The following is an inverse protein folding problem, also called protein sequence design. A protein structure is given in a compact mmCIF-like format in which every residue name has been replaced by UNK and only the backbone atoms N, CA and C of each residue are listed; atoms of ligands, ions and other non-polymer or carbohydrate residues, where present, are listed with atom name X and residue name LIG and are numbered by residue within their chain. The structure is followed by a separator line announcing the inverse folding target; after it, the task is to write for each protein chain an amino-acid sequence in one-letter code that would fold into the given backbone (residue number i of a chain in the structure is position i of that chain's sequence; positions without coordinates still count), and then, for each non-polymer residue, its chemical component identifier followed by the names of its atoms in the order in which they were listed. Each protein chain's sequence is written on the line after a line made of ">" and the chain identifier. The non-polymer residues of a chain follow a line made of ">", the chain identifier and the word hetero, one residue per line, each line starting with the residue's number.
data_IF_623150808874
#
_entry.id   IF_623150808874
#
_cell.length_a   1.000
_cell.length_b   1.000
_cell.length_c   1.000
_cell.angle_alpha   90.00
_cell.angle_beta   90.00
_cell.angle_gamma   90.00
#
_symmetry.space_group_name_H-M   'P 1'
#
loop_
_entity.id
_entity.type
_entity.pdbx_description
1 polymer ?
#
# COMPACT_ATOMS: atom_id res chain seq x y z
N UNK A 1 -15.31 -11.81 0.09
CA UNK A 1 -13.95 -11.00 -0.39
C UNK A 1 -13.10 -11.94 -0.13
N UNK A 2 -13.01 -13.61 -0.27
CA UNK A 2 -12.09 -14.52 -0.75
C UNK A 2 -10.89 -14.66 -1.76
N UNK A 3 -11.14 -14.25 -2.58
CA UNK A 3 -10.40 -13.84 -3.96
C UNK A 3 -9.37 -12.61 -3.52
N UNK A 4 -9.97 -11.70 -3.30
CA UNK A 4 -9.33 -10.66 -2.78
C UNK A 4 -8.18 -10.72 -1.83
N UNK A 5 -8.81 -11.48 -0.71
CA UNK A 5 -7.50 -11.86 0.17
C UNK A 5 -6.30 -12.61 -0.23
N UNK A 6 -7.23 -13.73 -1.08
CA UNK A 6 -5.85 -14.40 -1.96
C UNK A 6 -4.71 -13.52 -2.45
N UNK A 7 -5.20 -12.62 -3.31
CA UNK A 7 -4.49 -11.31 -3.89
C UNK A 7 -3.74 -10.73 -2.91
N UNK A 8 -4.74 -10.01 -1.77
CA UNK A 8 -3.97 -9.64 -0.60
C UNK A 8 -2.53 -10.13 -0.26
N UNK A 9 -2.38 -11.57 -0.09
CA UNK A 9 -1.48 -12.14 0.73
C UNK A 9 -0.37 -12.47 -0.16
N UNK A 10 -0.44 -12.60 -1.29
CA UNK A 10 0.20 -12.58 -2.69
C UNK A 10 1.47 -11.61 -2.66
N UNK A 11 0.20 -10.57 -2.95
CA UNK A 11 1.31 -8.80 -2.85
C UNK A 11 2.02 -9.19 -1.93
N UNK A 12 1.12 -9.18 -0.80
CA UNK A 12 1.90 -9.20 0.61
C UNK A 12 3.82 -9.47 0.50
N UNK A 13 3.33 -11.19 0.14
CA UNK A 13 4.22 -12.10 0.18
C UNK A 13 5.63 -11.32 -1.18
N UNK A 14 5.18 -11.08 -1.82
CA UNK A 14 5.81 -10.84 -3.01
C UNK A 14 6.66 -9.28 -2.92
N UNK A 15 5.66 -8.08 -1.92
CA UNK A 15 6.59 -7.30 -1.64
C UNK A 15 7.79 -7.22 -0.06
N UNK A 16 7.47 -8.61 0.57
CA UNK A 16 8.42 -9.03 1.88
C UNK A 16 9.99 -9.98 1.01
N UNK A 17 9.47 -10.51 0.03
CA UNK A 17 10.40 -11.48 -0.80
C UNK A 17 11.07 -10.40 -1.96
N UNK A 18 10.99 -9.32 -2.30
CA UNK A 18 11.82 -8.39 -2.78
C UNK A 18 12.46 -7.67 -2.02
N UNK A 19 12.25 -7.26 -0.78
CA UNK A 19 13.22 -7.11 -0.17
C UNK A 19 14.87 -7.75 0.24
N UNK A 20 14.43 -9.18 -0.16
CA UNK A 20 15.98 -10.17 -0.03
C UNK A 20 16.76 -10.04 -1.05
N UNK A 21 16.09 -9.31 -2.45
CA UNK A 21 16.88 -8.47 -3.52
C UNK A 21 17.16 -7.69 -3.67
N UNK A 22 17.91 -7.23 -3.02
CA UNK A 22 18.50 -5.69 -3.05
C UNK A 22 18.62 -4.93 -4.19
N UNK A 23 18.43 -3.69 -4.80
CA UNK A 23 18.09 -3.08 -6.12
C UNK A 23 19.93 -3.04 -6.51
N UNK A 24 21.21 -3.43 -5.85
CA UNK A 24 22.02 -4.22 -6.34
C UNK A 24 22.55 -5.58 -6.69
N UNK A 25 21.67 -6.96 -6.14
CA UNK A 25 21.89 -8.21 -6.45
C UNK A 25 20.42 -8.87 -6.89
N UNK A 26 21.09 -9.42 -8.20
CA UNK A 26 19.33 -9.80 -8.62
C UNK A 26 18.26 -8.48 -9.02
N UNK A 27 18.57 -7.46 -9.81
CA UNK A 27 17.63 -6.10 -10.36
C UNK A 27 16.27 -6.90 -10.61
N UNK A 28 16.54 -7.52 -11.99
CA UNK A 28 15.34 -8.04 -12.44
C UNK A 28 14.24 -8.91 -11.57
N UNK A 29 14.30 -9.62 -10.94
CA UNK A 29 13.78 -10.16 -9.25
C UNK A 29 13.37 -9.02 -8.55
N UNK A 30 14.16 -8.18 -8.09
CA UNK A 30 13.63 -6.58 -7.31
C UNK A 30 12.27 -6.58 -7.86
N UNK A 31 12.62 -6.03 -9.53
CA UNK A 31 11.72 -5.45 -10.17
C UNK A 31 10.15 -6.01 -10.24
N UNK A 32 10.22 -7.51 -10.84
CA UNK A 32 9.67 -8.59 -11.02
C UNK A 32 8.66 -8.98 -10.12
N UNK A 33 9.31 -8.99 -8.79
CA UNK A 33 8.19 -9.43 -7.39
C UNK A 33 7.60 -8.21 -7.56
N UNK A 34 8.43 -7.12 -7.68
CA UNK A 34 7.47 -5.60 -6.98
C UNK A 34 6.40 -5.94 -8.19
N UNK A 35 7.10 -5.64 -9.33
CA UNK A 35 5.38 -5.65 -10.44
C UNK A 35 4.43 -6.78 -9.82
N UNK A 36 4.77 -7.88 -9.35
CA UNK A 36 3.63 -8.68 -8.95
C UNK A 36 2.89 -8.25 -7.63
N UNK A 37 3.76 -8.01 -6.67
CA UNK A 37 3.36 -7.21 -5.97
C UNK A 37 1.89 -5.63 -6.10
N UNK A 38 2.73 -5.40 -6.69
CA UNK A 38 1.63 -3.41 -6.86
C UNK A 38 0.90 -3.68 -8.24
N UNK A 39 0.83 -5.08 -9.09
CA UNK A 39 0.22 -5.28 -10.32
C UNK A 39 -1.50 -6.00 -9.24
N UNK A 40 -1.03 -6.74 -8.31
CA UNK A 40 -1.79 -7.82 -7.29
C UNK A 40 -2.61 -6.93 -6.28
N UNK A 41 -2.37 -5.58 -6.26
CA UNK A 41 -2.83 -4.90 -5.01
C UNK A 41 -4.25 -4.33 -5.92
N UNK A 42 -4.44 -4.08 -7.22
CA UNK A 42 -5.26 -3.33 -8.28
C UNK A 42 -6.60 -4.12 -7.59
N UNK A 43 -6.64 -5.62 -8.18
CA UNK A 43 -7.76 -6.10 -7.74
C UNK A 43 -8.09 -6.09 -6.23
N UNK A 44 -7.33 -6.57 -5.48
CA UNK A 44 -7.35 -5.93 -3.56
C UNK A 44 -8.56 -4.35 -3.69
N UNK A 45 -7.97 -3.24 -3.92
CA UNK A 45 -8.66 -2.04 -4.49
C UNK A 45 -9.81 -2.04 -4.76
N UNK A 46 -9.85 -2.85 -5.77
CA UNK A 46 -11.55 -2.90 -6.82
C UNK A 46 -12.58 -3.46 -6.02
N UNK A 47 -11.68 -4.46 -4.88
CA UNK A 47 -12.66 -5.13 -3.91
C UNK A 47 -13.20 -4.27 -2.72
N UNK A 48 -11.97 -3.65 -2.39
CA UNK A 48 -12.56 -2.35 -1.69
C UNK A 48 -13.54 -1.35 -1.70
N UNK A 49 -13.21 -0.96 -3.16
CA UNK A 49 -14.05 0.04 -3.68
C UNK A 49 -15.60 0.05 -3.34
N UNK A 50 -15.99 -1.76 -3.68
CA UNK A 50 -17.14 -1.94 -3.86
C UNK A 50 -18.21 -2.28 -2.19
N UNK A 51 -17.18 -2.48 -1.40
CA UNK A 51 -16.84 -2.38 0.21
C UNK A 51 -17.38 -1.18 0.74
N UNK A 52 -16.43 -0.03 0.28
CA UNK A 52 -16.61 1.22 0.45
C UNK A 52 -17.82 2.17 0.35
N UNK A 53 -18.35 1.55 -0.90
CA UNK A 53 -19.03 3.00 -1.54
C UNK A 53 -20.73 2.70 -1.09
N UNK A 54 -20.98 1.80 -0.19
CA UNK A 54 -22.57 2.02 0.67
C UNK A 54 -22.41 3.00 1.46
N UNK A 55 -21.02 3.01 2.21
CA UNK A 55 -20.75 3.32 3.39
C UNK A 55 -20.47 5.39 3.33
N UNK A 56 -19.51 5.44 2.21
CA UNK A 56 -19.12 6.68 2.05
C UNK A 56 -18.69 6.72 0.43
N UNK A 57 -19.12 7.13 0.06
CA UNK A 57 -19.01 7.23 -1.73
C UNK A 57 -18.09 7.94 -2.20
N UNK A 58 -17.84 9.65 -1.59
CA UNK A 58 -16.34 10.01 -1.62
C UNK A 58 -15.40 9.47 -1.36
N UNK A 59 -15.11 9.01 -0.01
CA UNK A 59 -13.72 8.06 0.36
C UNK A 59 -13.70 7.28 -0.35
N UNK A 60 -14.71 6.14 -1.11
CA UNK A 60 -14.26 4.86 -1.68
C UNK A 60 -13.78 5.55 -3.07
N UNK A 61 -14.30 6.40 -3.47
CA UNK A 61 -13.51 7.10 -4.69
C UNK A 61 -12.56 7.34 -4.81
N UNK A 62 -12.25 8.63 -3.70
CA UNK A 62 -10.82 8.85 -3.56
C UNK A 62 -10.00 7.78 -3.17
N UNK A 63 -10.36 6.84 -2.43
CA UNK A 63 -9.62 5.78 -1.72
C UNK A 63 -9.04 4.78 -3.27
N UNK A 64 -9.88 4.57 -4.29
CA UNK A 64 -10.12 4.03 -5.48
C UNK A 64 -8.61 4.79 -6.43
N UNK A 65 -8.96 5.51 -6.67
CA UNK A 65 -7.65 6.62 -7.13
C UNK A 65 -6.76 6.80 -6.68
N UNK A 66 -6.18 7.23 -5.35
CA UNK A 66 -4.80 7.28 -4.42
C UNK A 66 -4.44 5.56 -4.42
N UNK A 67 -5.21 4.60 -4.60
CA UNK A 67 -4.77 3.34 -4.30
C UNK A 67 -4.15 2.99 -5.71
N UNK A 68 -4.94 3.32 -7.07
CA UNK A 68 -4.69 3.18 -8.05
C UNK A 68 -3.53 3.70 -8.71
N UNK A 69 -3.35 4.94 -7.98
CA UNK A 69 -1.82 5.71 -8.38
C UNK A 69 -0.89 5.04 -7.03
N UNK A 70 -0.75 4.52 -6.47
CA UNK A 70 0.24 3.97 -5.39
C UNK A 70 0.70 2.49 -6.23
N UNK A 71 -0.39 1.73 -6.97
CA UNK A 71 0.01 1.07 -8.07
C UNK A 71 1.37 1.63 -8.88
N UNK A 72 0.65 2.43 -9.95
CA UNK A 72 1.90 3.01 -11.02
C UNK A 72 2.46 3.51 -10.94
N UNK A 73 2.89 4.62 -9.03
CA UNK A 73 4.18 5.33 -8.78
C UNK A 73 5.02 4.03 -7.93
N UNK A 74 4.15 2.93 -7.53
CA UNK A 74 4.94 2.31 -6.91
C UNK A 74 5.99 1.58 -7.42
N UNK A 75 5.46 0.75 -8.89
CA UNK A 75 6.29 0.26 -9.47
C UNK A 75 7.17 0.87 -10.34
N UNK A 76 6.81 1.98 -10.48
CA UNK A 76 7.31 3.46 -11.32
C UNK A 76 8.61 3.43 -10.26
N UNK A 77 8.60 3.67 -8.95
CA UNK A 77 9.84 3.95 -8.13
C UNK A 77 10.56 2.50 -8.00
N UNK A 78 10.03 0.85 -8.61
CA UNK A 78 10.59 0.03 -8.02
C UNK A 78 11.33 0.06 -9.52
N UNK A 79 11.65 0.75 -10.57
CA UNK A 79 12.41 0.94 -11.59
C UNK A 79 13.38 2.04 -11.89
N UNK A 80 12.94 3.50 -11.30
CA UNK A 80 13.77 4.62 -11.11
C UNK A 80 12.94 5.17 -9.56
N UNK A 81 14.54 5.31 -8.61
CA UNK A 81 14.08 5.85 -7.40
C UNK A 81 13.94 6.77 -7.39
N UNK A 82 13.91 8.23 -8.60
CA UNK A 82 13.55 9.80 -8.17
C UNK A 82 11.91 9.70 -7.81
N UNK A 83 11.18 8.14 -8.29
CA UNK A 83 9.50 8.76 -7.99
C UNK A 83 9.61 8.09 -6.64
N UNK A 84 10.25 7.63 -5.66
CA UNK A 84 10.04 7.55 -4.43
C UNK A 84 9.01 8.25 -3.59
N UNK A 85 9.50 9.38 -3.38
CA UNK A 85 9.10 10.57 -2.93
C UNK A 85 7.23 10.51 -3.47
N UNK A 86 7.15 10.89 -4.75
CA UNK A 86 5.81 10.60 -5.29
C UNK A 86 4.76 9.25 -4.95
N UNK A 87 5.10 7.98 -4.58
CA UNK A 87 5.06 6.88 -4.26
C UNK A 87 4.94 6.90 -3.23
N UNK A 88 5.38 7.36 -2.44
CA UNK A 88 5.28 7.52 -0.79
C UNK A 88 3.85 8.52 -0.79
N UNK A 89 4.06 9.40 -1.41
CA UNK A 89 2.97 10.71 -0.85
C UNK A 89 1.51 9.99 -1.32
N UNK A 90 1.57 9.36 -2.27
CA UNK A 90 0.24 8.88 -2.71
C UNK A 90 0.07 7.35 -1.95
N UNK A 91 0.73 7.08 -1.38
CA UNK A 91 0.26 5.84 -0.48
C UNK A 91 0.40 6.56 0.82
N UNK A 92 0.53 7.38 1.59
CA UNK A 92 0.40 8.29 2.46
C UNK A 92 -1.56 8.78 2.27
N UNK A 93 -1.55 9.35 0.95
CA UNK A 93 -3.20 9.69 0.63
C UNK A 93 -3.59 8.59 1.17
N UNK A 94 -3.76 7.51 0.36
CA UNK A 94 -4.09 6.30 0.00
C UNK A 94 -4.57 5.37 1.58
N UNK A 95 -3.58 5.40 2.17
CA UNK A 95 -3.83 4.83 3.68
C UNK A 95 -4.23 5.50 4.72
N UNK A 96 -4.18 6.98 4.25
CA UNK A 96 -4.86 8.49 5.48
C UNK A 96 -6.39 7.96 4.60
N UNK A 97 -7.24 7.71 3.86
CA UNK A 97 -8.26 7.96 2.69
C UNK A 97 -8.90 6.56 3.53
N UNK A 98 -8.52 5.77 3.38
CA UNK A 98 -9.12 4.08 3.50
C UNK A 98 -8.62 3.83 5.33
N UNK A 99 -7.81 4.24 5.81
CA UNK A 99 -7.24 3.97 7.30
C UNK A 99 -8.85 4.96 7.95
N UNK A 100 -8.94 5.86 7.83
CA UNK A 100 -9.85 7.06 8.54
C UNK A 100 -11.06 6.07 8.36
N UNK A 101 -11.37 6.16 7.00
CA UNK A 101 -12.95 5.22 6.92
C UNK A 101 -13.08 4.12 7.37
N UNK A 102 -12.23 3.11 7.63
CA UNK A 102 -12.12 1.83 8.56
C UNK A 102 -12.64 2.41 9.94
N UNK A 103 -11.74 3.36 10.45
CA UNK A 103 -11.72 3.97 11.86
C UNK A 103 -13.08 4.54 12.30
N UNK A 104 -13.92 5.17 11.47
CA UNK A 104 -14.93 5.60 11.52
C UNK A 104 -16.05 5.36 11.08
N UNK A 105 -16.54 3.92 9.94
CA UNK A 105 -17.33 3.17 9.37
C UNK A 105 -17.22 2.13 10.02
N UNK A 106 -16.35 1.85 10.77
CA UNK A 106 -15.92 -0.22 10.62
C UNK A 106 -16.19 -0.65 9.94
N UNK A 107 -16.46 -0.75 8.45
CA UNK A 107 -16.18 -1.49 7.24
C UNK A 107 -15.37 -2.57 7.46
N UNK A 108 -14.11 -2.07 8.12
CA UNK A 108 -12.76 -3.36 9.02
C UNK A 108 -12.51 -3.13 10.04
N UNK A 109 -12.12 -3.88 10.98
CA UNK A 109 -11.63 -3.04 12.35
C UNK A 109 -11.04 -2.11 12.76
N UNK A 110 -11.74 -0.88 13.86
CA UNK A 110 -11.78 -0.18 14.14
C UNK A 110 -10.01 0.34 13.96
N UNK A 111 -9.33 -0.46 15.07
CA UNK A 111 -7.89 -0.41 15.65
C UNK A 111 -7.14 -0.66 14.25
N UNK A 112 -7.24 -1.14 13.22
CA UNK A 112 -6.71 -1.37 12.33
C UNK A 112 -7.09 -0.38 11.09
N UNK A 113 -8.01 0.29 11.01
CA UNK A 113 -8.12 1.69 10.60
C UNK A 113 -7.20 2.67 11.09
N UNK A 114 -7.31 2.99 12.18
CA UNK A 114 -6.38 3.85 12.96
C UNK A 114 -4.99 3.65 13.02
N UNK A 115 -4.65 2.30 12.85
CA UNK A 115 -3.38 2.11 12.41
C UNK A 115 -2.88 2.10 11.07
N UNK A 116 -3.42 1.99 10.33
CA UNK A 116 -3.38 2.41 8.51
C UNK A 116 -3.42 4.05 8.38
N UNK A 117 -4.03 4.48 8.91
CA UNK A 117 -4.27 6.30 9.18
C UNK A 117 -2.65 6.50 9.41
N UNK A 118 -1.94 6.36 11.21
CA UNK A 118 -1.19 6.28 11.34
C UNK A 118 0.19 6.02 10.56
N UNK A 119 -0.13 5.08 9.96
CA UNK A 119 0.83 4.72 8.85
C UNK A 119 1.18 6.16 7.87
N UNK A 120 -0.18 6.74 7.17
CA UNK A 120 0.00 7.61 6.27
C UNK A 120 0.81 9.09 6.51
N UNK A 121 0.70 8.83 8.11
CA UNK A 121 1.37 9.91 8.84
C UNK A 121 2.89 9.92 8.97
N UNK A 122 3.55 8.74 8.40
CA UNK A 122 5.17 7.67 8.68
C UNK A 122 5.56 8.50 7.35
N UNK A 123 4.41 8.32 6.28
CA UNK A 123 4.69 8.72 4.56
C UNK A 123 5.06 10.00 4.37
N UNK A 124 4.01 10.76 5.08
CA UNK A 124 4.04 12.70 4.88
C UNK A 124 5.31 12.68 5.69
N UNK A 125 5.81 12.60 6.64
CA UNK A 125 6.65 12.91 7.22
C UNK A 125 8.03 12.67 6.80
N UNK A 126 7.89 11.47 6.04
CA UNK A 126 9.25 11.36 4.86
C UNK A 126 9.39 12.34 4.60
N UNK A 127 8.14 12.20 3.72
CA UNK A 127 8.03 13.14 1.93
C UNK A 127 8.35 14.59 2.65
N UNK A 128 7.74 15.26 3.46
CA UNK A 128 8.08 16.37 4.25
C UNK A 128 9.48 16.47 4.29
N UNK A 129 10.84 15.45 5.41
CA UNK A 129 12.01 15.36 5.15
C UNK A 129 12.68 15.43 3.61
N UNK A 130 12.14 14.47 3.04
CA UNK A 130 13.23 14.94 1.66
C UNK A 130 13.18 15.76 1.40
N UNK A 131 12.04 16.55 0.91
CA UNK A 131 11.56 18.00 0.90
C UNK A 131 12.32 19.51 0.76
N UNK A 132 12.51 19.35 2.56
CA UNK A 132 13.51 20.11 2.99
C UNK A 132 14.95 19.61 3.13
N UNK A 133 15.17 18.15 3.05
CA UNK A 133 16.87 18.06 3.06
C UNK A 133 17.79 17.50 1.78
N UNK A 134 16.54 17.59 0.88
CA UNK A 134 17.00 16.69 -0.26
C UNK A 134 17.65 15.16 0.33
N UNK A 135 17.63 14.37 1.56
CA UNK A 135 18.42 13.31 1.58
C UNK A 135 17.76 12.26 0.83
N UNK A 136 18.27 11.09 -0.18
CA UNK A 136 17.96 10.52 -0.86
C UNK A 136 16.90 9.38 -0.27
N UNK A 137 15.80 8.98 -0.81
CA UNK A 137 15.04 8.27 -0.30
C UNK A 137 14.79 6.56 0.16
N UNK A 138 16.08 6.08 -0.95
CA UNK A 138 16.34 4.97 -1.37
C UNK A 138 16.52 4.29 0.03
N UNK A 139 17.05 4.55 1.08
CA UNK A 139 17.34 3.78 2.79
C UNK A 139 15.90 3.98 3.15
N UNK A 140 15.52 4.52 3.43
CA UNK A 140 13.83 4.18 4.17
C UNK A 140 12.81 3.72 2.91
N UNK A 141 12.63 3.77 1.49
CA UNK A 141 11.88 2.73 1.18
C UNK A 141 11.75 1.33 1.01
N UNK A 142 12.58 0.93 1.59
CA UNK A 142 12.73 -0.39 1.32
C UNK A 142 11.86 -0.96 2.94
N UNK A 143 12.45 -0.25 4.07
CA UNK A 143 11.21 -0.17 5.36
C UNK A 143 9.70 -0.45 4.83
N UNK A 144 9.79 0.39 3.78
CA UNK A 144 8.38 0.95 4.14
C UNK A 144 7.42 -0.14 3.29
N UNK A 145 7.95 -0.45 1.85
CA UNK A 145 7.63 -1.54 1.51
C UNK A 145 7.67 -2.56 2.38
N UNK A 146 8.36 -3.28 3.18
CA UNK A 146 8.49 -4.29 4.04
C UNK A 146 7.36 -3.83 4.82
N UNK A 147 6.53 -2.84 5.45
CA UNK A 147 5.56 -2.93 6.09
C UNK A 147 4.33 -2.57 5.20
N UNK A 148 4.41 -2.09 3.82
CA UNK A 148 3.13 -2.46 3.11
C UNK A 148 3.05 -3.94 2.33
N UNK A 149 3.99 -4.78 2.81
CA UNK A 149 3.76 -6.25 2.22
C UNK A 149 2.79 -6.72 3.61
N UNK A 150 3.57 -6.24 5.09
CA UNK A 150 2.71 -7.11 6.15
C UNK A 150 1.80 -6.68 6.56
N UNK A 151 1.41 -5.17 6.00
CA UNK A 151 -0.20 -4.88 5.89
C UNK A 151 -1.45 -5.19 5.41
N UNK A 152 -0.71 -5.80 4.23
CA UNK A 152 -1.48 -6.40 2.57
C UNK A 152 -1.82 -8.02 3.33
N UNK A 153 -0.63 -8.71 4.14
CA UNK A 153 -0.96 -9.69 4.71
C UNK A 153 -1.79 -9.62 6.07
N UNK A 154 -1.94 -8.63 7.04
CA UNK A 154 -3.03 -8.26 8.09
C UNK A 154 -4.80 -8.63 7.49
N UNK A 155 -4.44 -7.26 5.93
CA UNK A 155 -5.37 -6.89 5.81
C UNK A 155 -5.99 -8.60 4.64
N UNK A 156 -5.45 -9.82 3.85
CA UNK A 156 -5.65 -10.64 3.66
C UNK A 156 -6.70 -11.47 4.48
N UNK A 157 -5.72 -11.88 5.74
CA UNK A 157 -6.55 -12.48 7.61
C UNK A 157 -7.93 -11.70 7.24
N UNK A 158 -7.91 -10.20 7.10
CA UNK A 158 -9.16 -9.71 7.90
C UNK A 158 -10.19 -10.03 6.57
N UNK A 159 -9.89 -9.92 5.59
CA UNK A 159 -10.77 -9.94 4.58
C UNK A 159 -11.17 -11.29 3.86
N UNK A 160 -10.61 -12.46 4.57
CA UNK A 160 -10.84 -13.99 4.67
C UNK A 160 -11.70 -14.20 5.73
N UNK A 161 -11.62 -13.59 6.86
CA UNK A 161 -12.48 -13.66 7.99
C UNK A 161 -14.05 -13.38 7.56
N UNK A 162 -14.11 -12.05 7.05
CA UNK A 162 -15.68 -11.51 7.01
C UNK A 162 -15.71 -12.45 4.80
N UNK A 163 -15.34 -13.23 4.82
CA UNK A 163 -15.91 -14.10 3.57
C UNK A 163 -16.29 -15.74 4.27
N UNK A 164 -16.36 -15.64 5.65
CA UNK A 164 -17.24 -16.59 5.70
C UNK A 164 -18.90 -16.76 6.93
#
# INVERSE_FOLDING_TARGET
>A
MRKAAVWALIAGLAHLVASVFPPGFYPSWHFGLSAIGYGLLLPVIASLHVRHEPLRRSGAVLGTIAGASVVTLGLGAAGNTDLIPAALFVRGIWWWTIGKMWAETGVLPRPFGWITAALAIACFALVAVYAVTGLPMSPPDLPLRMILGAWLIVLAGLLWRDAR
#
